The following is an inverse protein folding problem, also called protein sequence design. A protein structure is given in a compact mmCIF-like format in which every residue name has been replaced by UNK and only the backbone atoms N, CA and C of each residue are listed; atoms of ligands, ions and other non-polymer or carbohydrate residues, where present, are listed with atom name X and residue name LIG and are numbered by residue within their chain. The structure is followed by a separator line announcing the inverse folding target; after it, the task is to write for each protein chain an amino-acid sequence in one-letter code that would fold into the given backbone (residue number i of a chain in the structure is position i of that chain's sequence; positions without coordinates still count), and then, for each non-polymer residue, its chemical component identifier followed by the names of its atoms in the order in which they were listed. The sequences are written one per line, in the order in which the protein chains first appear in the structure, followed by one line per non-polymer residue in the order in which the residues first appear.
data_IF_345855343136
#
_entry.id   IF_345855343136
#
_cell.length_a   1.000
_cell.length_b   1.000
_cell.length_c   1.000
_cell.angle_alpha   90.00
_cell.angle_beta   90.00
_cell.angle_gamma   90.00
#
_symmetry.space_group_name_H-M   'P 1'
#
loop_
_entity.id
_entity.type
_entity.pdbx_description
1 polymer ?
#
# COMPACT_ATOMS: atom_id res chain seq x y z
N UNK A 1 -38.29 18.78 -4.82
CA UNK A 1 -37.23 19.78 -4.03
C UNK A 1 -35.95 18.34 -4.39
N UNK A 2 -34.94 18.65 -5.55
CA UNK A 2 -33.86 17.68 -5.27
C UNK A 2 -33.10 18.32 -4.93
N UNK A 3 -31.97 17.86 -3.95
CA UNK A 3 -30.64 17.78 -3.46
C UNK A 3 -29.75 18.28 -4.52
N UNK A 4 -28.77 18.01 -4.86
CA UNK A 4 -27.54 18.16 -5.94
C UNK A 4 -26.67 16.85 -6.03
N UNK A 5 -26.07 16.53 -6.74
CA UNK A 5 -24.68 15.86 -6.01
C UNK A 5 -23.83 16.10 -5.98
N UNK A 6 -23.74 15.01 -5.03
CA UNK A 6 -22.40 15.40 -4.29
C UNK A 6 -21.00 15.12 -5.07
N UNK A 7 -20.53 16.59 -5.54
CA UNK A 7 -19.27 16.49 -6.17
C UNK A 7 -18.04 15.97 -5.56
N UNK A 8 -17.86 14.64 -6.17
CA UNK A 8 -16.53 14.47 -5.22
C UNK A 8 -15.47 14.93 -6.16
N UNK A 9 -14.65 15.46 -4.85
CA UNK A 9 -13.64 16.83 -4.88
C UNK A 9 -12.43 15.36 -5.25
N UNK A 10 -11.65 15.35 -6.33
CA UNK A 10 -10.69 14.84 -6.63
C UNK A 10 -9.12 15.28 -5.36
N UNK A 11 -9.10 14.16 -4.62
CA UNK A 11 -8.49 14.06 -3.51
C UNK A 11 -6.74 13.64 -4.55
N UNK A 12 -6.41 14.69 -5.06
CA UNK A 12 -4.87 14.67 -5.61
C UNK A 12 -3.42 14.07 -5.33
N UNK A 13 -3.95 13.19 -3.98
CA UNK A 13 -2.74 12.51 -3.09
C UNK A 13 -3.75 10.86 -3.01
N UNK A 14 -4.43 10.13 -4.28
CA UNK A 14 -4.71 9.00 -3.81
C UNK A 14 -3.85 8.15 -4.44
N UNK A 15 -3.29 6.98 -3.23
CA UNK A 15 -2.49 6.13 -4.31
C UNK A 15 -3.10 4.93 -5.45
N UNK A 16 -2.71 4.27 -6.10
CA UNK A 16 -2.97 3.87 -7.05
C UNK A 16 -3.78 2.31 -6.63
N UNK A 17 -4.76 2.19 -7.23
CA UNK A 17 -5.18 0.71 -7.04
C UNK A 17 -4.84 0.05 -8.28
N UNK A 18 -4.07 -1.08 -7.56
CA UNK A 18 -2.98 -1.75 -8.78
C UNK A 18 -3.87 -3.07 -9.13
N UNK A 19 -4.10 -3.23 -10.74
CA UNK A 19 -4.99 -4.01 -11.68
C UNK A 19 -3.74 -5.69 -11.34
N UNK A 20 -2.81 -5.38 -11.06
CA UNK A 20 -1.61 -6.33 -11.03
C UNK A 20 -0.33 -6.14 -9.69
N UNK A 21 -0.24 -6.91 -8.75
CA UNK A 21 0.65 -6.40 -7.90
C UNK A 21 2.32 -7.23 -8.47
N UNK A 22 1.93 -8.05 -9.34
CA UNK A 22 3.33 -8.97 -9.69
C UNK A 22 3.71 -7.59 -10.41
N UNK A 23 3.27 -6.38 -11.25
CA UNK A 23 3.37 -5.40 -12.05
C UNK A 23 4.57 -4.58 -11.38
N UNK A 24 3.12 -4.42 -10.44
CA UNK A 24 3.62 -2.96 -9.41
C UNK A 24 4.97 -3.40 -8.55
N UNK A 25 5.02 -4.79 -8.21
CA UNK A 25 6.61 -4.81 -7.66
C UNK A 25 7.91 -4.93 -8.91
N UNK A 26 7.39 -5.71 -9.87
CA UNK A 26 8.53 -5.66 -10.89
C UNK A 26 8.77 -3.85 -10.84
N UNK A 27 8.18 -2.90 -11.10
CA UNK A 27 7.95 -1.53 -11.44
C UNK A 27 8.74 -0.90 -10.24
N UNK A 28 8.66 -1.52 -9.06
CA UNK A 28 9.50 -1.06 -7.89
C UNK A 28 10.72 -1.66 -8.08
N UNK A 29 10.99 -2.90 -8.17
CA UNK A 29 12.60 -3.86 -8.41
C UNK A 29 13.41 -2.99 -9.03
N UNK A 30 12.87 -2.28 -10.55
CA UNK A 30 13.56 -2.04 -11.60
C UNK A 30 14.20 -0.16 -10.79
N UNK A 31 13.04 -0.12 -9.93
CA UNK A 31 13.78 1.77 -9.62
C UNK A 31 14.68 1.44 -8.46
N UNK A 32 15.04 -0.38 -7.83
CA UNK A 32 15.65 -0.39 -6.48
C UNK A 32 15.15 -0.41 -5.34
N UNK A 33 13.64 -0.24 -5.61
CA UNK A 33 13.19 -0.02 -4.42
C UNK A 33 11.75 -1.53 -4.32
N UNK A 34 11.33 -1.57 -2.71
CA UNK A 34 10.82 -2.33 -2.26
C UNK A 34 9.14 -1.55 -2.78
N UNK A 35 8.32 -2.48 -2.93
CA UNK A 35 6.82 -2.33 -2.96
C UNK A 35 6.24 -2.36 -1.97
N UNK A 36 5.72 -1.09 -1.72
CA UNK A 36 4.71 -0.62 -0.30
C UNK A 36 3.26 -0.73 -0.77
N UNK A 37 2.41 -1.92 -0.08
CA UNK A 37 1.30 -1.95 -0.26
C UNK A 37 0.86 -1.33 1.13
N UNK A 38 -0.22 -0.73 0.77
CA UNK A 38 -0.96 -0.07 1.58
C UNK A 38 -2.51 -1.10 1.72
N UNK A 39 -2.96 -1.55 2.63
CA UNK A 39 -4.44 -2.31 2.79
C UNK A 39 -5.13 -1.36 3.66
N UNK A 40 -6.30 -0.69 3.18
CA UNK A 40 -6.84 0.29 3.30
C UNK A 40 -8.57 -0.26 3.50
N UNK A 41 -9.31 0.27 4.07
CA UNK A 41 -11.13 0.44 3.97
C UNK A 41 -11.68 1.65 3.62
N UNK A 42 -12.64 1.73 2.60
CA UNK A 42 -13.09 2.46 2.68
C UNK A 42 -14.05 3.33 3.60
N UNK A 43 -13.74 4.42 3.77
CA UNK A 43 -14.61 5.63 4.65
C UNK A 43 -13.52 5.42 6.38
N UNK A 44 -12.27 4.78 6.05
CA UNK A 44 -11.35 4.54 7.25
C UNK A 44 -10.66 6.30 7.81
N UNK A 45 -11.03 6.96 7.95
CA UNK A 45 -9.86 7.99 8.83
C UNK A 45 -8.69 7.77 8.83
N UNK A 46 -8.27 6.78 9.90
CA UNK A 46 -6.75 6.69 9.91
C UNK A 46 -6.26 6.16 8.22
N UNK A 47 -7.01 5.66 7.82
CA UNK A 47 -6.41 5.17 6.31
C UNK A 47 -6.15 6.47 5.63
N UNK A 48 -6.77 7.26 6.01
CA UNK A 48 -6.77 8.94 4.67
C UNK A 48 -5.84 9.44 5.63
N UNK A 49 -5.57 9.77 6.79
CA UNK A 49 -4.13 9.83 7.33
C UNK A 49 -3.12 9.62 6.69
N UNK A 50 -2.96 8.68 6.80
CA UNK A 50 -2.04 7.41 6.31
C UNK A 50 -1.50 8.01 4.85
N UNK A 51 -2.44 7.91 4.01
CA UNK A 51 -2.59 8.03 2.49
C UNK A 51 -1.59 9.63 2.09
N UNK A 52 -2.58 10.69 3.00
CA UNK A 52 -2.70 12.15 2.63
C UNK A 52 -1.43 12.88 3.05
N UNK A 53 -1.06 12.39 4.35
CA UNK A 53 0.13 13.31 4.99
C UNK A 53 1.35 12.37 4.80
N UNK A 54 1.27 10.93 4.76
CA UNK A 54 2.53 9.96 4.38
C UNK A 54 2.81 9.38 2.91
N UNK A 55 2.07 8.69 2.50
CA UNK A 55 2.59 7.80 1.24
C UNK A 55 2.26 8.18 0.13
N UNK A 56 1.06 9.40 -0.38
CA UNK A 56 0.85 9.95 -1.20
C UNK A 56 2.04 10.83 -0.93
N UNK A 57 2.51 11.94 -0.20
CA UNK A 57 3.29 13.00 -0.33
C UNK A 57 4.37 11.92 -1.13
N UNK A 58 5.23 11.06 -0.35
CA UNK A 58 6.36 9.86 -0.86
C UNK A 58 6.71 9.92 -2.29
N UNK A 59 5.04 9.49 -2.74
CA UNK A 59 4.85 9.03 -4.07
C UNK A 59 5.04 9.85 -5.18
N UNK A 60 4.34 11.25 -4.51
CA UNK A 60 4.82 12.15 -5.51
C UNK A 60 5.71 12.75 -5.98
N UNK A 61 7.20 12.46 -4.76
CA UNK A 61 8.49 13.56 -4.83
C UNK A 61 9.40 11.51 -5.07
N UNK A 62 8.40 10.88 -5.48
CA UNK A 62 9.16 9.74 -6.59
C UNK A 62 10.24 9.11 -4.61
N UNK A 63 9.81 9.27 -3.68
CA UNK A 63 10.19 8.60 -2.80
C UNK A 63 9.99 7.27 -2.39
N UNK A 64 9.11 6.94 -2.82
CA UNK A 64 8.23 5.51 -2.68
C UNK A 64 7.56 4.93 -4.12
N UNK A 65 7.60 3.46 -4.50
CA UNK A 65 6.68 2.61 -4.81
C UNK A 65 5.51 2.57 -4.16
N UNK A 66 4.46 2.99 -4.12
CA UNK A 66 2.83 2.46 -2.95
C UNK A 66 1.79 2.21 -3.99
N UNK A 67 0.75 1.66 -3.56
CA UNK A 67 -0.64 0.92 -4.24
C UNK A 67 -0.88 0.72 -3.26
N UNK A 68 -2.93 0.99 -3.59
CA UNK A 68 -3.49 0.52 -2.21
C UNK A 68 -3.94 -0.60 -2.56
N UNK A 69 -4.84 -1.68 -1.58
CA UNK A 69 -5.62 -2.46 -1.97
C UNK A 69 -6.69 -2.47 -0.49
N UNK A 70 -8.26 -2.15 -1.39
CA UNK A 70 -9.15 -2.03 -0.03
C UNK A 70 -9.46 -3.74 0.85
N UNK A 71 -9.23 -4.24 1.57
CA UNK A 71 -9.76 -5.40 2.28
C UNK A 71 -11.44 -5.61 2.21
N UNK A 72 -11.99 -4.73 1.86
CA UNK A 72 -13.34 -5.22 1.72
C UNK A 72 -14.29 -5.72 0.85
N UNK A 73 -13.23 -5.12 -0.90
CA UNK A 73 -13.38 -5.31 -2.08
C UNK A 73 -12.86 -6.43 -2.42
N UNK A 74 -14.83 -7.37 -3.10
CA UNK A 74 -14.76 -8.20 -3.23
C UNK A 74 -15.42 -8.61 -4.87
N UNK A 75 -15.02 -7.45 -5.61
CA UNK A 75 -15.44 -6.70 -6.93
C UNK A 75 -14.36 -7.21 -7.78
N UNK A 76 -13.09 -5.87 -7.23
CA UNK A 76 -11.98 -5.57 -8.13
C UNK A 76 -11.38 -6.96 -8.57
N UNK A 77 -10.81 -7.09 -9.57
CA UNK A 77 -10.26 -8.17 -9.69
C UNK A 77 -8.95 -7.76 -9.98
N UNK A 78 -7.99 -8.30 -9.13
CA UNK A 78 -6.40 -8.26 -8.97
C UNK A 78 -5.64 -9.27 -9.12
N UNK A 79 -4.52 -9.07 -9.79
CA UNK A 79 -3.49 -10.39 -10.43
C UNK A 79 -2.64 -10.16 -8.93
N UNK A 80 -2.31 -11.34 -8.33
CA UNK A 80 -1.59 -11.50 -7.24
C UNK A 80 0.67 -11.42 -7.59
N UNK A 81 1.14 -11.73 -6.60
CA UNK A 81 2.68 -11.69 -7.24
C UNK A 81 2.49 -13.26 -7.61
N UNK A 82 1.77 -14.23 -7.77
CA UNK A 82 1.53 -15.14 -8.09
C UNK A 82 0.73 -15.67 -9.95
N UNK A 83 0.93 -14.61 -10.27
CA UNK A 83 0.00 -14.42 -11.49
C UNK A 83 -0.96 -14.68 -11.57
N UNK A 84 -2.01 -15.11 -10.10
CA UNK A 84 -3.49 -15.95 -10.39
C UNK A 84 -4.30 -14.26 -9.95
N UNK A 85 -4.98 -14.47 -10.03
CA UNK A 85 -6.91 -13.59 -10.55
C UNK A 85 -7.04 -13.81 -8.89
N UNK A 86 -7.27 -12.54 -8.60
CA UNK A 86 -7.68 -12.73 -7.24
C UNK A 86 -8.37 -11.36 -6.65
N UNK A 87 -8.88 -11.01 -5.37
CA UNK A 87 -9.37 -9.17 -4.85
C UNK A 87 -8.95 -8.63 -3.47
N UNK A 88 -9.19 -7.55 -3.69
CA UNK A 88 -8.46 -6.92 -2.55
C UNK A 88 -8.94 -8.12 -1.46
N UNK A 89 -10.43 -8.22 -1.11
CA UNK A 89 -10.40 -9.64 -0.09
C UNK A 89 -10.07 -10.10 0.06
N UNK A 90 -10.02 -11.05 -0.64
CA UNK A 90 -9.25 -12.35 -0.55
C UNK A 90 -7.25 -11.90 -0.45
N UNK A 91 -6.96 -11.08 -1.06
CA UNK A 91 -5.64 -10.64 -0.49
C UNK A 91 -5.15 -10.64 0.99
N UNK A 92 -6.00 -9.40 1.43
CA UNK A 92 -6.06 -8.96 2.59
C UNK A 92 -6.21 -10.15 3.88
N UNK A 93 -7.05 -11.47 3.39
CA UNK A 93 -6.97 -12.58 3.98
C UNK A 93 -5.48 -13.60 4.15
N UNK A 94 -5.08 -13.75 2.45
CA UNK A 94 -4.31 -14.26 2.23
C UNK A 94 -3.07 -13.97 3.30
N UNK A 95 -2.74 -12.08 3.53
CA UNK A 95 -1.96 -11.69 4.03
C UNK A 95 -1.95 -11.56 5.30
N UNK A 96 -2.81 -12.40 6.02
CA UNK A 96 -3.45 -11.95 7.73
C UNK A 96 -3.78 -10.83 8.09
N UNK A 97 -4.02 -9.57 7.24
CA UNK A 97 -4.05 -8.34 7.67
C UNK A 97 -6.07 -8.10 7.94
N UNK A 98 -5.46 -8.28 9.31
CA UNK A 98 -6.95 -7.87 10.03
C UNK A 98 -7.76 -6.09 10.74
N UNK A 99 -6.18 -5.85 10.41
CA UNK A 99 -6.32 -4.01 10.92
C UNK A 99 -6.58 -3.26 9.78
N UNK A 100 -7.17 -1.87 9.15
CA UNK A 100 -6.30 -1.14 8.56
C UNK A 100 -6.23 0.38 9.28
N UNK A 101 -5.60 1.14 8.65
CA UNK A 101 -4.44 0.90 7.65
C UNK A 101 -3.39 -0.28 7.61
N UNK A 102 -2.99 -1.17 7.48
CA UNK A 102 -1.65 -1.66 7.39
C UNK A 102 -0.81 -1.71 6.54
N UNK A 103 0.55 -1.10 6.36
CA UNK A 103 1.49 -1.29 5.28
C UNK A 103 2.66 -2.20 5.32
N UNK A 104 2.38 -2.55 3.73
CA UNK A 104 3.20 -4.04 3.65
C UNK A 104 4.55 -3.38 2.67
N UNK A 105 5.80 -4.01 2.99
CA UNK A 105 6.89 -3.51 2.56
C UNK A 105 7.55 -5.30 1.56
N UNK A 106 7.19 -5.39 -0.07
CA UNK A 106 7.35 -6.64 0.23
C UNK A 106 8.65 -6.23 -1.27
N UNK A 107 9.04 -7.83 -1.42
CA UNK A 107 9.89 -7.69 -2.85
C UNK A 107 9.12 -8.09 -4.44
N UNK A 108 9.72 -8.31 -5.76
CA UNK A 108 8.90 -8.41 -6.54
C UNK A 108 8.17 -10.32 -6.55
N UNK A 109 8.53 -10.82 -5.34
CA UNK A 109 7.66 -12.19 -5.36
C UNK A 109 6.92 -12.17 -3.74
N UNK A 110 6.08 -11.18 -3.35
CA UNK A 110 5.55 -10.95 -2.49
C UNK A 110 5.78 -11.34 -0.99
N UNK A 111 7.44 -11.55 -1.12
CA UNK A 111 8.08 -11.59 0.48
C UNK A 111 8.24 -10.39 0.82
N UNK A 112 8.00 -10.17 2.42
CA UNK A 112 7.85 -8.71 3.46
C UNK A 112 8.96 -8.69 3.53
N UNK A 113 9.99 -7.71 2.84
CA UNK A 113 11.42 -7.17 3.74
C UNK A 113 11.78 -6.09 4.52
N UNK A 114 10.71 -6.16 5.13
CA UNK A 114 10.53 -5.55 6.84
C UNK A 114 9.10 -5.95 7.26
N UNK A 115 9.15 -6.00 8.53
CA UNK A 115 7.69 -6.21 9.54
C UNK A 115 6.98 -4.71 9.18
N UNK A 116 6.27 -5.55 8.92
CA UNK A 116 4.42 -4.52 8.49
C UNK A 116 4.58 -3.08 9.89
N UNK A 117 3.02 -1.82 8.98
CA UNK A 117 3.28 -1.65 10.00
C UNK A 117 1.48 -1.52 10.06
N UNK A 118 0.91 -2.07 11.42
CA UNK A 118 -0.25 -2.28 11.54
C UNK A 118 -0.92 -1.36 12.67
N UNK A 119 -2.04 -0.60 11.46
CA UNK A 119 -3.08 0.42 12.37
C UNK A 119 -2.11 1.85 12.45
N UNK A 120 -2.52 2.85 13.31
CA UNK A 120 -2.27 3.97 13.33
C UNK A 120 -1.81 4.19 15.18
N UNK A 121 -1.31 3.09 15.94
CA UNK A 121 -1.44 2.93 16.87
C UNK A 121 -0.76 4.74 17.99
N UNK A 122 0.34 5.47 17.69
CA UNK A 122 0.53 6.30 17.72
C UNK A 122 0.34 7.39 16.58
N UNK A 123 -0.39 8.43 16.30
CA UNK A 123 0.01 8.99 14.70
C UNK A 123 1.14 10.03 14.92
N UNK A 124 1.78 10.78 16.18
CA UNK A 124 2.58 11.26 16.23
C UNK A 124 4.06 10.71 15.56
N UNK A 125 4.21 9.27 16.09
CA UNK A 125 5.14 8.44 15.41
C UNK A 125 5.16 7.82 14.12
N UNK A 126 4.24 8.02 13.35
CA UNK A 126 4.08 6.83 12.26
C UNK A 126 5.03 7.06 11.07
N UNK A 127 5.18 8.87 10.69
CA UNK A 127 6.36 8.86 10.26
C UNK A 127 7.44 8.37 10.01
N UNK A 128 8.26 8.65 11.37
CA UNK A 128 9.44 7.74 11.42
C UNK A 128 9.15 6.57 11.47
N UNK A 129 8.52 5.97 11.69
CA UNK A 129 8.64 3.98 11.37
C UNK A 129 8.10 3.77 10.48
N UNK A 130 8.13 4.45 9.54
CA UNK A 130 7.65 4.22 8.58
C UNK A 130 8.59 4.11 7.33
N UNK A 131 9.77 5.38 7.90
CA UNK A 131 11.15 5.65 7.33
C UNK A 131 11.74 4.08 7.61
N UNK A 132 11.93 4.11 9.02
CA UNK A 132 12.52 2.98 9.51
C UNK A 132 12.43 1.96 8.80
N UNK A 133 11.11 1.62 8.38
CA UNK A 133 10.73 0.22 7.48
C UNK A 133 10.93 0.27 6.36
N UNK A 134 11.01 1.29 5.56
CA UNK A 134 11.30 1.46 4.27
C UNK A 134 13.32 1.12 4.35
N UNK A 135 13.61 1.78 5.31
CA UNK A 135 15.46 1.62 5.11
C UNK A 135 15.46 0.22 5.35
N UNK A 136 14.85 -0.52 5.94
CA UNK A 136 14.89 -1.52 6.41
C UNK A 136 14.55 -3.19 5.33
N UNK A 137 13.86 -2.20 4.73
CA UNK A 137 12.86 -3.12 3.59
C UNK A 137 14.20 -3.00 2.03
N UNK A 138 14.39 -1.55 2.00
CA UNK A 138 15.54 -1.40 0.92
C UNK A 138 17.25 -2.06 1.20
N UNK A 139 17.10 -2.43 2.64
CA UNK A 139 18.78 -2.94 2.97
C UNK A 139 18.29 -4.30 2.66
N UNK A 140 17.35 -4.67 3.15
CA UNK A 140 16.87 -6.41 2.67
C UNK A 140 16.51 -6.99 1.08
N UNK A 141 16.39 -5.80 0.58
CA UNK A 141 16.02 -5.89 -0.75
C UNK A 141 17.96 -5.71 -1.70
N UNK A 142 18.05 -5.02 -1.47
CA UNK A 142 19.82 -4.56 -1.56
C UNK A 142 20.72 -6.03 -1.48
N UNK A 143 20.65 -6.39 0.09
CA UNK A 143 21.26 -8.35 0.03
C UNK A 143 20.97 -9.16 -0.46
N UNK A 144 19.67 -9.03 -0.96
CA UNK A 144 18.88 -10.16 -2.04
C UNK A 144 18.96 -9.92 -3.55
N UNK A 145 19.88 -9.16 -3.94
CA UNK A 145 20.59 -8.52 -5.38
C UNK A 145 21.96 -8.73 -5.75
N UNK A 146 22.56 -9.23 -4.39
CA UNK A 146 24.12 -9.59 -4.33
C UNK A 146 24.16 -10.95 -4.43
#
# INVERSE_FOLDING_TARGET
MSAPADTAVPHRHTLPVPSSLSAAAQAARARGEPLVVMVTLAGCAFCDVVRQHHLGPMLQRGEVVAVQVDMLDRRTPVVDFQGRSTTGYELARAWRVRVAPTVLFVDERGRELAERLEGMGLADFYGPYLEERLRTARAALARAAR
#
